data_IF_337535760890
#
_entry.id   IF_337535760890
#
_cell.length_a   1.000
_cell.length_b   1.000
_cell.length_c   1.000
_cell.angle_alpha   90.00
_cell.angle_beta   90.00
_cell.angle_gamma   90.00
#
_symmetry.space_group_name_H-M   'P 1'
#
loop_
_entity.id
_entity.type
_entity.pdbx_description
1 polymer ?
#
# COMPACT_ATOMS: atom_id res chain seq x y z
N UNK A 1 -21.37 -4.57 -14.94
CA UNK A 1 -20.93 -5.68 -14.11
C UNK A 1 -19.41 -5.41 -14.65
N UNK A 2 -18.99 -5.41 -13.33
CA UNK A 2 -17.33 -4.86 -13.52
C UNK A 2 -17.01 -6.47 -13.35
N UNK A 3 -15.64 -6.65 -14.50
CA UNK A 3 -15.20 -8.27 -14.81
C UNK A 3 -14.21 -8.56 -13.92
N UNK A 4 -14.64 -9.48 -12.86
CA UNK A 4 -13.79 -9.98 -11.87
C UNK A 4 -12.79 -11.27 -12.40
N UNK A 5 -11.76 -11.45 -11.66
CA UNK A 5 -10.84 -11.93 -12.07
C UNK A 5 -11.05 -13.36 -11.13
N UNK A 6 -11.03 -14.37 -11.41
CA UNK A 6 -10.57 -15.03 -10.49
C UNK A 6 -9.80 -15.58 -9.53
N UNK A 7 -10.13 -15.85 -8.63
CA UNK A 7 -8.62 -15.61 -7.54
C UNK A 7 -7.64 -17.16 -8.04
N UNK A 8 -7.75 -18.20 -8.21
CA UNK A 8 -6.50 -19.04 -8.85
C UNK A 8 -5.64 -18.08 -10.15
N UNK A 9 -6.79 -17.42 -10.63
CA UNK A 9 -6.09 -16.53 -12.19
C UNK A 9 -5.44 -15.44 -11.12
N UNK A 10 -6.04 -14.53 -10.42
CA UNK A 10 -5.01 -13.52 -9.80
C UNK A 10 -4.10 -13.96 -9.27
N UNK A 11 -3.88 -14.89 -8.22
CA UNK A 11 -2.83 -15.21 -7.42
C UNK A 11 -2.41 -16.64 -7.05
N UNK A 12 -1.83 -17.47 -8.56
CA UNK A 12 -1.89 -18.48 -9.08
C UNK A 12 -0.41 -18.96 -8.37
N UNK A 13 0.23 -18.29 -7.51
CA UNK A 13 1.48 -18.81 -7.04
C UNK A 13 0.92 -19.10 -4.95
N UNK A 14 -0.51 -18.61 -4.51
CA UNK A 14 -1.34 -18.47 -3.33
C UNK A 14 -1.96 -19.87 -3.30
N UNK A 15 -1.92 -20.54 -2.38
CA UNK A 15 -2.54 -21.78 -1.43
C UNK A 15 -3.59 -20.94 -1.02
N UNK A 16 -4.88 -20.80 -1.11
CA UNK A 16 -6.00 -20.62 -0.31
C UNK A 16 -6.50 -21.38 1.00
N UNK A 17 -6.59 -21.13 2.14
CA UNK A 17 -7.42 -22.12 2.87
C UNK A 17 -8.94 -22.59 2.35
N UNK A 18 -9.54 -23.48 2.75
CA UNK A 18 -10.81 -23.88 2.46
C UNK A 18 -11.87 -22.94 2.91
N UNK A 19 -12.00 -22.99 4.59
CA UNK A 19 -12.58 -22.74 5.71
C UNK A 19 -13.17 -21.44 4.65
N UNK A 20 -11.67 -20.37 4.28
CA UNK A 20 -12.54 -19.02 4.02
C UNK A 20 -13.09 -18.74 2.58
N UNK A 21 -13.26 -20.28 1.82
CA UNK A 21 -13.44 -20.38 0.29
C UNK A 21 -14.79 -20.52 0.99
N UNK A 22 -15.36 -21.47 1.42
CA UNK A 22 -16.96 -22.42 1.96
C UNK A 22 -18.01 -20.96 1.34
N UNK A 23 -19.24 -21.46 1.46
CA UNK A 23 -20.36 -20.91 1.04
C UNK A 23 -20.49 -19.55 2.14
N UNK A 24 -20.65 -19.97 3.67
CA UNK A 24 -20.67 -19.32 4.56
C UNK A 24 -19.33 -17.69 4.93
N UNK A 25 -18.45 -18.28 4.39
CA UNK A 25 -17.67 -16.70 4.23
C UNK A 25 -18.03 -16.25 3.00
N UNK A 26 -18.29 -16.33 1.63
CA UNK A 26 -19.21 -15.88 0.73
C UNK A 26 -20.08 -14.84 1.29
N UNK A 27 -20.82 -15.60 2.16
CA UNK A 27 -22.17 -15.03 2.52
C UNK A 27 -21.63 -14.07 4.01
N UNK A 28 -20.25 -14.08 4.47
CA UNK A 28 -19.78 -12.65 5.42
C UNK A 28 -19.09 -12.12 5.08
N UNK A 29 -18.65 -11.72 3.54
CA UNK A 29 -17.65 -11.36 2.67
C UNK A 29 -16.50 -11.21 3.33
N UNK A 30 -16.23 -12.62 3.78
CA UNK A 30 -14.89 -12.94 4.50
C UNK A 30 -13.90 -12.72 3.19
N UNK A 31 -13.11 -12.16 3.22
CA UNK A 31 -11.77 -12.83 2.15
C UNK A 31 -11.06 -13.61 1.99
N UNK A 32 -10.29 -14.57 1.21
CA UNK A 32 -10.00 -15.81 1.32
C UNK A 32 -8.55 -15.41 2.03
N UNK A 33 -8.26 -16.25 2.56
CA UNK A 33 -6.97 -16.28 3.72
C UNK A 33 -5.83 -16.97 2.92
N UNK A 34 -4.65 -16.92 2.92
CA UNK A 34 -3.34 -17.74 2.59
C UNK A 34 -3.35 -18.63 3.39
N UNK A 35 -3.11 -20.43 3.32
CA UNK A 35 -3.06 -21.38 4.18
C UNK A 35 -1.93 -21.17 4.95
N UNK A 36 -0.90 -19.98 4.86
CA UNK A 36 0.02 -19.91 5.86
C UNK A 36 -0.51 -18.87 6.97
N UNK A 37 -1.31 -18.55 7.14
CA UNK A 37 -1.71 -17.87 8.35
C UNK A 37 -2.10 -18.92 9.84
N UNK A 38 -2.45 -20.34 9.19
CA UNK A 38 -2.53 -20.84 10.40
C UNK A 38 -1.35 -21.28 11.03
N UNK A 39 -0.09 -21.23 10.54
CA UNK A 39 0.90 -21.06 11.62
C UNK A 39 0.92 -19.64 11.91
N UNK A 40 1.09 -18.29 11.03
CA UNK A 40 1.78 -17.06 11.09
C UNK A 40 0.55 -16.07 11.76
N UNK A 41 0.04 -16.24 12.56
CA UNK A 41 -0.97 -15.29 12.48
C UNK A 41 -0.79 -14.33 13.35
N UNK A 42 0.37 -13.86 14.09
CA UNK A 42 1.03 -12.38 14.55
C UNK A 42 1.06 -11.62 13.35
N UNK A 43 1.04 -11.89 11.44
CA UNK A 43 1.10 -10.72 10.61
C UNK A 43 0.49 -10.83 9.68
N UNK A 44 -0.95 -10.13 9.57
CA UNK A 44 -2.31 -10.57 8.78
C UNK A 44 -2.17 -8.78 7.73
N UNK A 45 -2.23 -9.33 7.04
CA UNK A 45 -3.00 -7.67 5.78
C UNK A 45 -3.92 -8.51 4.95
N UNK A 46 -4.86 -7.20 4.40
CA UNK A 46 -5.79 -7.54 3.71
C UNK A 46 -5.65 -6.51 2.33
N UNK A 47 -5.21 -7.39 1.27
CA UNK A 47 -4.25 -7.26 0.02
C UNK A 47 -5.60 -6.67 -0.96
N UNK A 48 -5.90 -5.50 -1.53
CA UNK A 48 -7.17 -5.08 -1.98
C UNK A 48 -6.50 -3.95 -3.18
N UNK A 49 -5.95 -4.64 -4.51
CA UNK A 49 -4.66 -4.77 -4.94
C UNK A 49 -5.52 -3.32 -6.23
N UNK A 50 -6.76 -3.39 -6.39
CA UNK A 50 -7.66 -2.60 -7.88
C UNK A 50 -9.03 -2.41 -7.40
N UNK A 51 -8.95 -2.48 -5.78
CA UNK A 51 -9.94 -1.41 -5.09
C UNK A 51 -9.27 -0.42 -4.43
N UNK A 52 -10.37 0.69 -4.24
CA UNK A 52 -9.90 1.87 -3.27
C UNK A 52 -11.49 1.99 -2.39
N UNK A 53 -11.29 1.73 -1.01
CA UNK A 53 -12.36 2.12 0.00
C UNK A 53 -11.99 3.70 0.68
N UNK A 54 -12.78 4.77 -0.13
CA UNK A 54 -12.89 6.00 0.99
C UNK A 54 -14.07 6.26 1.21
N UNK A 55 -14.03 6.33 2.34
CA UNK A 55 -15.45 7.31 3.14
C UNK A 55 -16.72 5.94 2.99
N UNK A 56 -16.33 4.42 2.70
CA UNK A 56 -16.88 3.46 2.75
C UNK A 56 -17.68 2.90 1.66
N UNK A 57 -16.93 4.28 0.40
CA UNK A 57 -17.72 3.54 -0.96
C UNK A 57 -16.34 2.90 -1.59
N UNK A 58 -16.40 2.07 -2.47
CA UNK A 58 -15.70 1.47 -3.02
C UNK A 58 -15.35 1.97 -4.28
N UNK A 59 -14.34 1.69 -5.16
CA UNK A 59 -13.78 2.75 -6.23
C UNK A 59 -12.94 1.68 -6.76
N UNK A 60 -13.49 0.80 -8.35
CA UNK A 60 -12.54 -0.02 -8.98
C UNK A 60 -11.31 0.97 -9.71
N UNK A 61 -10.08 0.62 -9.72
CA UNK A 61 -8.22 0.97 -9.99
C UNK A 61 -8.16 0.25 -11.64
N UNK A 62 -8.36 -0.77 -11.46
CA UNK A 62 -7.88 -1.81 -12.96
C UNK A 62 -8.93 -2.85 -13.22
N UNK A 63 -8.86 -2.75 -14.40
CA UNK A 63 -9.53 -3.87 -15.25
C UNK A 63 -8.58 -4.98 -16.09
N UNK A 64 -9.10 -6.03 -16.12
CA UNK A 64 -10.19 -6.87 -14.56
C UNK A 64 -9.70 -6.30 -13.16
N UNK A 65 -10.67 -6.73 -12.55
CA UNK A 65 -10.34 -6.13 -10.92
C UNK A 65 -10.30 -8.05 -10.28
N UNK A 66 -8.59 -7.96 -9.84
CA UNK A 66 -8.41 -9.07 -8.51
C UNK A 66 -9.17 -8.95 -7.82
N UNK A 67 -9.66 -10.26 -7.20
CA UNK A 67 -10.22 -10.12 -5.78
C UNK A 67 -9.49 -9.91 -4.15
N UNK A 68 -10.03 -9.45 -3.60
CA UNK A 68 -9.10 -9.12 -2.25
C UNK A 68 -9.11 -10.14 -1.54
N UNK A 69 -7.93 -10.32 -0.85
CA UNK A 69 -7.55 -11.11 0.24
C UNK A 69 -6.70 -10.75 1.00
N UNK A 70 -6.69 -11.84 2.01
CA UNK A 70 -5.96 -11.86 3.36
C UNK A 70 -4.84 -12.65 3.18
N UNK A 71 -3.62 -12.20 3.51
CA UNK A 71 -1.98 -12.83 3.02
C UNK A 71 -1.24 -12.67 4.45
N UNK A 72 -0.50 -13.01 4.86
CA UNK A 72 0.59 -13.23 5.64
C UNK A 72 2.09 -12.30 5.25
N UNK A 73 2.37 -11.78 5.85
CA UNK A 73 3.73 -10.91 5.22
C UNK A 73 4.36 -11.85 3.50
N UNK A 74 4.97 -12.62 3.87
CA UNK A 74 5.67 -13.36 3.35
C UNK A 74 4.69 -13.19 1.49
N UNK A 75 3.20 -13.58 1.65
CA UNK A 75 2.29 -13.95 0.47
C UNK A 75 1.92 -12.10 0.29
N UNK A 76 2.18 -11.55 1.10
CA UNK A 76 1.66 -9.77 0.84
C UNK A 76 2.99 -9.44 -0.11
N UNK A 77 4.21 -9.23 0.16
CA UNK A 77 5.53 -8.86 -0.36
C UNK A 77 5.79 -9.45 -1.49
N UNK A 78 5.18 -10.75 -1.90
CA UNK A 78 5.65 -11.30 -2.85
C UNK A 78 4.87 -10.78 -4.10
N UNK A 79 3.01 -10.59 -3.70
CA UNK A 79 2.26 -9.77 -4.77
C UNK A 79 2.60 -8.10 -4.48
N UNK A 80 2.86 -7.74 -4.17
CA UNK A 80 3.00 -6.20 -3.90
C UNK A 80 4.24 -5.80 -4.56
N UNK A 81 5.03 -6.92 -4.58
CA UNK A 81 6.42 -6.67 -5.45
C UNK A 81 6.16 -6.74 -7.13
N UNK A 82 5.04 -7.46 -7.50
CA UNK A 82 5.42 -6.78 -8.91
C UNK A 82 4.90 -6.22 -9.43
N UNK A 83 3.21 -5.38 -8.56
CA UNK A 83 3.08 -4.32 -9.12
C UNK A 83 4.37 -2.84 -8.64
N UNK A 84 5.09 -2.89 -7.65
CA UNK A 84 5.50 -1.77 -6.89
C UNK A 84 6.28 -1.60 -7.60
N UNK A 85 7.72 -2.15 -7.98
CA UNK A 85 8.78 -2.25 -8.83
C UNK A 85 8.45 -1.68 -10.68
N UNK A 86 7.71 -2.10 -10.92
CA UNK A 86 7.21 -1.66 -12.12
C UNK A 86 6.25 -0.09 -12.41
N UNK A 87 5.65 0.59 -11.64
CA UNK A 87 5.08 1.59 -11.47
C UNK A 87 6.13 2.77 -11.55
N UNK A 88 5.77 3.28 -12.82
CA UNK A 88 6.05 4.46 -13.18
C UNK A 88 5.85 5.42 -12.86
N UNK A 89 5.03 5.74 -11.95
CA UNK A 89 4.75 7.25 -11.35
C UNK A 89 5.14 7.50 -10.12
N UNK A 90 4.78 8.56 -9.73
CA UNK A 90 5.40 9.16 -8.27
C UNK A 90 5.19 8.78 -7.01
N UNK A 91 5.40 8.14 -6.29
CA UNK A 91 5.10 7.71 -5.20
C UNK A 91 5.63 8.95 -4.01
N UNK A 92 4.95 9.02 -2.49
CA UNK A 92 5.42 9.91 -1.68
C UNK A 92 5.16 8.56 -0.86
N UNK A 93 6.01 8.03 -0.26
CA UNK A 93 5.98 6.74 0.76
C UNK A 93 6.45 7.13 2.06
N UNK A 94 5.38 7.34 3.29
CA UNK A 94 6.15 7.44 4.62
C UNK A 94 6.17 5.89 5.40
N UNK A 95 7.35 5.94 6.38
CA UNK A 95 7.19 4.81 6.99
C UNK A 95 6.34 4.44 7.72
N UNK A 96 5.56 3.02 7.41
CA UNK A 96 4.33 3.10 9.00
C UNK A 96 5.20 3.00 9.88
N UNK A 97 3.87 3.32 11.27
CA UNK A 97 4.17 2.99 12.31
C UNK A 97 4.43 1.83 12.98
N UNK A 98 5.91 1.48 13.80
CA UNK A 98 6.31 -0.07 13.85
C UNK A 98 5.43 -0.88 15.20
N UNK A 99 4.61 0.69 16.04
CA UNK A 99 3.96 -0.03 17.26
C UNK A 99 2.31 -0.33 17.04
N UNK A 100 1.70 0.02 16.02
CA UNK A 100 0.48 -0.65 15.74
C UNK A 100 0.04 0.64 15.01
N UNK A 101 -0.19 -0.02 13.29
CA UNK A 101 -1.15 0.67 12.26
C UNK A 101 -2.25 -0.26 11.83
N UNK A 102 -3.41 0.08 11.62
CA UNK A 102 -4.50 -0.85 10.95
C UNK A 102 -4.62 -0.15 9.53
N UNK A 103 -4.11 0.47 9.04
CA UNK A 103 -4.82 1.09 7.81
C UNK A 103 -3.23 1.53 7.31
N UNK A 104 -2.50 0.85 5.75
CA UNK A 104 -1.47 1.51 5.06
C UNK A 104 -1.64 1.29 3.51
N UNK A 105 -2.20 2.44 3.20
CA UNK A 105 -2.99 2.11 1.64
C UNK A 105 -2.41 3.71 0.77
N UNK A 106 -1.88 3.43 -0.72
CA UNK A 106 -2.24 4.27 -1.14
C UNK A 106 -2.73 4.98 -1.76
N UNK A 107 -2.73 6.54 -2.19
CA UNK A 107 -3.79 7.28 -2.54
C UNK A 107 -3.62 8.14 -3.43
N UNK A 108 -4.47 8.33 -5.00
CA UNK A 108 -3.89 9.02 -5.47
C UNK A 108 -3.87 11.03 -5.33
N UNK A 109 -2.87 11.25 -6.10
CA UNK A 109 -2.89 12.96 -5.35
C UNK A 109 -4.29 13.70 -5.67
N UNK A 110 -4.95 13.56 -6.71
CA UNK A 110 -6.50 13.15 -6.74
C UNK A 110 -7.76 13.79 -5.52
N UNK A 111 -7.40 12.14 -4.88
CA UNK A 111 -8.03 11.88 -3.98
C UNK A 111 -7.68 12.16 -2.78
N UNK A 112 -6.82 12.89 -2.23
CA UNK A 112 -6.38 12.93 -1.00
C UNK A 112 -7.54 13.17 -0.11
N UNK A 113 -8.49 14.46 -0.62
CA UNK A 113 -9.57 15.36 -0.43
C UNK A 113 -10.90 13.45 0.33
N UNK A 114 -10.91 13.18 -0.91
CA UNK A 114 -12.12 12.41 -0.49
C UNK A 114 -11.33 10.81 0.89
N UNK A 115 -9.94 11.07 1.19
CA UNK A 115 -9.12 10.23 1.76
C UNK A 115 -9.36 11.05 3.23
N UNK A 116 -9.59 12.27 3.35
CA UNK A 116 -10.08 12.49 4.53
C UNK A 116 -8.78 13.25 5.07
N UNK A 117 -7.57 13.77 3.98
CA UNK A 117 -6.40 14.56 4.76
C UNK A 117 -7.02 15.45 4.85
N UNK A 118 -6.51 16.53 5.62
CA UNK A 118 -7.02 17.98 5.98
C UNK A 118 -6.16 18.48 4.30
N UNK A 119 -6.87 19.62 4.24
CA UNK A 119 -6.20 20.10 2.75
C UNK A 119 -4.70 20.51 2.87
N UNK A 120 -4.74 21.11 4.27
CA UNK A 120 -2.31 21.31 4.58
C UNK A 120 -1.58 20.61 4.44
N UNK A 121 -2.29 19.27 4.54
CA UNK A 121 -1.21 17.89 4.62
C UNK A 121 -1.72 17.51 3.21
N UNK A 122 -2.66 17.71 2.19
CA UNK A 122 -2.75 17.40 1.47
C UNK A 122 -1.89 18.25 0.38
N UNK A 123 -2.18 19.07 1.06
CA UNK A 123 -0.88 19.96 0.16
C UNK A 123 0.34 20.44 0.40
N UNK A 124 0.66 19.90 1.28
CA UNK A 124 2.23 19.60 1.39
C UNK A 124 2.46 18.74 0.93
N UNK A 125 1.86 17.62 0.86
CA UNK A 125 2.13 15.95 0.05
C UNK A 125 2.04 16.03 -1.55
N UNK A 126 0.90 17.55 -1.74
CA UNK A 126 1.07 16.91 -3.27
C UNK A 126 2.68 18.65 -4.11
N UNK A 127 2.60 19.12 -3.18
CA UNK A 127 3.75 20.11 -3.57
C UNK A 127 5.20 19.10 -3.47
N UNK A 128 5.47 18.32 -1.86
CA UNK A 128 6.73 16.84 -2.37
C UNK A 128 6.32 16.22 -3.43
N UNK A 129 4.89 15.96 -4.01
CA UNK A 129 5.29 15.36 -5.26
C UNK A 129 5.23 16.02 -6.72
N UNK A 130 5.54 17.61 -6.58
CA UNK A 130 5.53 17.94 -7.82
C UNK A 130 7.15 18.48 -8.04
N UNK A 131 7.98 17.93 -6.34
CA UNK A 131 9.14 18.75 -6.30
C UNK A 131 9.98 17.78 -7.75
N UNK A 132 11.33 18.47 -8.12
CA UNK A 132 11.93 17.65 -8.86
C UNK A 132 12.59 16.54 -8.21
N UNK A 133 12.82 15.63 -8.76
CA UNK A 133 13.45 14.76 -8.60
C UNK A 133 14.68 14.81 -9.22
N UNK A 134 16.02 14.12 -8.50
CA UNK A 134 17.03 13.51 -9.24
C UNK A 134 17.51 12.40 -9.37
N UNK A 135 18.28 12.04 -9.21
CA UNK A 135 18.51 10.63 -9.36
C UNK A 135 18.59 9.76 -7.89
N UNK A 136 18.25 8.56 -7.83
CA UNK A 136 17.98 7.46 -6.78
C UNK A 136 19.49 7.23 -5.59
N UNK A 137 19.30 7.44 -4.70
CA UNK A 137 20.32 7.74 -3.56
C UNK A 137 20.96 6.40 -3.26
N UNK A 138 20.65 5.51 -3.79
CA UNK A 138 21.40 4.02 -3.77
C UNK A 138 21.70 3.24 -5.41
N UNK A 139 21.61 3.93 -6.53
CA UNK A 139 21.85 3.48 -7.99
C UNK A 139 21.66 4.58 -8.74
N UNK A 140 21.94 5.57 -8.70
CA UNK A 140 21.88 6.97 -9.84
C UNK A 140 20.89 6.34 -10.89
N UNK A 141 19.67 5.82 -10.83
CA UNK A 141 18.35 5.52 -11.60
C UNK A 141 17.65 6.85 -11.42
N UNK A 142 16.82 7.33 -11.93
CA UNK A 142 16.43 7.96 -12.51
C UNK A 142 14.86 8.13 -11.01
N UNK A 143 14.81 9.02 -9.80
CA UNK A 143 14.39 8.41 -8.51
C UNK A 143 12.50 9.04 -9.11
N UNK A 144 12.11 8.32 -8.64
CA UNK A 144 10.31 8.28 -8.53
C UNK A 144 9.77 8.31 -7.20
N UNK A 145 10.31 8.23 -6.09
CA UNK A 145 9.51 7.65 -4.88
C UNK A 145 10.10 8.90 -4.26
N UNK A 146 9.59 9.33 -2.81
CA UNK A 146 10.03 9.84 -1.94
C UNK A 146 9.75 9.26 -0.71
N UNK A 147 10.93 9.19 0.13
CA UNK A 147 10.35 7.88 0.98
C UNK A 147 11.15 9.23 2.47
N UNK A 148 10.12 8.93 3.29
CA UNK A 148 10.40 9.99 4.89
C UNK A 148 10.34 8.55 5.96
N UNK A 149 11.39 8.73 6.37
CA UNK A 149 11.18 7.49 7.67
C UNK A 149 10.43 8.60 8.59
N UNK A 150 10.69 7.41 9.47
CA UNK A 150 9.26 8.17 11.18
C UNK A 150 10.25 8.71 11.95
N UNK A 151 10.95 8.97 11.20
CA UNK A 151 11.88 9.93 12.66
C UNK A 151 11.93 11.15 12.18
N UNK A 152 12.18 11.12 10.56
CA UNK A 152 11.93 12.68 10.09
C UNK A 152 10.34 13.30 9.76
N UNK A 153 9.45 12.21 9.58
CA UNK A 153 7.71 12.48 9.92
C UNK A 153 6.96 11.97 10.90
N UNK A 154 6.94 12.19 12.05
CA UNK A 154 6.41 11.02 12.99
C UNK A 154 5.02 11.10 12.96
N UNK A 155 4.02 11.98 12.51
CA UNK A 155 2.87 11.81 12.10
C UNK A 155 2.28 12.74 11.35
N UNK A 156 1.69 12.43 10.16
CA UNK A 156 0.43 13.30 8.69
C UNK A 156 -0.12 13.97 9.36
N UNK A 157 -0.26 14.40 10.03
CA UNK A 157 -0.76 16.05 10.96
C UNK A 157 0.74 16.79 11.21
N UNK A 158 1.54 16.31 10.98
CA UNK A 158 2.81 17.51 11.22
C UNK A 158 3.10 18.14 9.41
N UNK A 159 2.12 19.06 9.15
CA UNK A 159 2.23 19.72 8.15
C UNK A 159 3.76 20.02 7.50
N UNK A 160 4.16 20.95 8.39
CA UNK A 160 5.39 21.19 8.46
C UNK A 160 6.98 20.56 8.40
N UNK A 161 6.51 19.22 9.10
CA UNK A 161 7.71 18.25 8.96
C UNK A 161 7.35 18.05 7.66
N UNK A 162 6.36 17.31 6.85
CA UNK A 162 6.18 16.63 5.64
C UNK A 162 6.80 17.77 4.62
N UNK A 163 6.39 19.02 4.82
CA UNK A 163 6.83 20.03 3.80
C UNK A 163 8.63 20.49 4.34
N UNK A 164 9.52 20.48 5.28
CA UNK A 164 10.84 20.48 5.37
C UNK A 164 11.88 19.08 5.47
N UNK A 165 10.93 18.01 5.67
CA UNK A 165 11.52 16.85 6.34
C UNK A 165 12.73 16.17 4.91
N UNK A 166 13.63 15.91 5.58
CA UNK A 166 14.77 15.50 4.45
C UNK A 166 14.36 13.82 3.99
N UNK A 167 13.56 13.79 3.06
CA UNK A 167 13.05 12.97 2.17
C UNK A 167 14.14 11.90 1.82
N UNK A 168 14.45 10.93 0.91
CA UNK A 168 15.41 9.99 0.53
C UNK A 168 14.49 9.42 -1.18
N UNK A 169 15.34 10.21 -1.84
CA UNK A 169 14.68 10.05 -3.64
C UNK A 169 14.83 8.43 -3.58
N UNK A 170 14.15 7.59 -4.32
CA UNK A 170 14.55 6.50 -4.57
C UNK A 170 13.72 6.20 -6.33
N UNK A 171 14.61 5.15 -6.35
CA UNK A 171 14.02 4.52 -7.69
C UNK A 171 12.94 3.57 -7.25
N UNK A 172 11.88 3.86 -8.83
CA UNK A 172 10.82 2.27 -8.13
C UNK A 172 11.54 0.87 -7.32
N UNK A 173 12.39 0.28 -7.42
CA UNK A 173 13.14 -0.86 -7.02
C UNK A 173 13.74 -0.30 -5.89
N UNK A 174 14.16 0.28 -5.73
CA UNK A 174 14.79 0.87 -4.12
C UNK A 174 13.90 1.27 -3.18
N UNK A 175 12.77 1.75 -3.89
CA UNK A 175 11.70 2.32 -3.05
C UNK A 175 10.37 1.23 -2.49
N UNK A 176 10.49 0.30 -3.13
CA UNK A 176 9.97 -1.02 -3.33
C UNK A 176 10.37 -1.33 -2.16
N UNK A 177 11.56 -2.15 -1.90
CA UNK A 177 12.58 -2.60 -1.41
C UNK A 177 12.36 -2.13 -0.09
N UNK A 178 12.41 -0.85 0.23
CA UNK A 178 12.38 -0.08 1.56
C UNK A 178 11.47 -0.54 2.14
N UNK A 179 9.84 -0.06 1.32
CA UNK A 179 8.61 -0.40 1.62
C UNK A 179 8.51 -1.66 2.41
N UNK A 180 9.08 -3.02 1.40
CA UNK A 180 8.13 -4.28 1.72
C UNK A 180 9.39 -4.39 3.35
N UNK A 181 10.50 -4.02 3.08
CA UNK A 181 11.72 -3.92 4.39
C UNK A 181 11.11 -3.16 5.50
N UNK A 182 9.95 -2.22 5.63
CA UNK A 182 9.43 -1.62 6.62
C UNK A 182 8.33 -2.02 7.36
N UNK A 183 7.94 -2.83 6.57
CA UNK A 183 6.46 -3.85 6.90
C UNK A 183 7.18 -5.37 8.12
N UNK A 184 8.39 -5.19 7.80
CA UNK A 184 8.93 -7.10 8.43
C UNK A 184 9.55 -6.01 9.71
N UNK A 185 9.55 -5.13 9.59
CA UNK A 185 10.00 -4.28 11.35
C UNK A 185 9.37 -4.23 12.25
N UNK A 186 7.40 -4.13 11.92
CA UNK A 186 6.11 -4.75 12.58
C UNK A 186 6.17 -6.39 13.11
N UNK A 187 6.53 -6.38 13.90
CA UNK A 187 6.80 -8.28 14.55
C UNK A 187 5.08 -9.04 13.99
N UNK A 188 4.21 -8.05 14.41
CA UNK A 188 2.80 -7.96 14.62
C UNK A 188 2.19 -7.30 13.98
N UNK A 189 1.19 -7.49 13.07
CA UNK A 189 0.43 -6.50 12.84
C UNK A 189 -1.28 -7.32 11.78
N UNK A 190 -2.36 -6.72 12.17
CA UNK A 190 -3.54 -6.64 11.61
C UNK A 190 -3.26 -5.26 10.15
N UNK A 191 -3.44 -5.74 9.29
CA UNK A 191 -3.66 -4.65 8.33
C UNK A 191 -5.10 -4.70 7.97
N UNK A 192 -5.98 -3.91 7.88
CA UNK A 192 -7.11 -3.75 7.01
C UNK A 192 -7.38 -3.33 6.00
N UNK A 193 -6.57 -2.89 5.53
CA UNK A 193 -6.32 -2.37 3.92
C UNK A 193 -4.85 -2.31 3.19
N UNK A 194 -4.24 -2.92 2.40
CA UNK A 194 -2.96 -2.59 1.63
C UNK A 194 -3.47 -2.39 0.12
N UNK A 195 -3.29 -1.58 -0.36
CA UNK A 195 -2.90 -1.81 -2.14
C UNK A 195 -1.63 -1.42 -2.87
N UNK A 196 -1.90 -1.59 -4.00
CA UNK A 196 -0.84 -0.93 -4.77
C UNK A 196 -0.80 0.25 -5.81
N UNK A 197 0.18 0.91 -5.86
CA UNK A 197 -0.23 2.53 -6.59
C UNK A 197 -0.86 2.21 -7.88
N UNK A 198 -1.71 3.37 -8.10
CA UNK A 198 -2.18 3.79 -9.48
C UNK A 198 -1.93 5.13 -9.92
N UNK A 199 -2.91 5.11 -11.21
CA UNK A 199 -2.83 6.59 -11.74
C UNK A 199 -1.10 7.37 -12.13
N UNK A 200 -1.10 8.39 -12.18
CA UNK A 200 -0.15 8.96 -12.14
C UNK A 200 1.06 9.57 -10.92
N UNK A 201 0.34 9.50 -10.00
CA UNK A 201 1.16 10.05 -8.73
C UNK A 201 0.44 9.65 -7.25
N UNK A 202 0.73 9.87 -6.24
CA UNK A 202 0.24 9.79 -5.15
C UNK A 202 1.12 9.29 -3.70
N UNK A 203 0.24 9.00 -2.81
CA UNK A 203 1.14 9.03 -1.54
C UNK A 203 0.25 7.76 -0.71
N UNK A 204 1.03 6.83 0.00
CA UNK A 204 0.97 5.99 0.87
C UNK A 204 0.88 6.62 1.74
N UNK A 205 -0.08 6.27 2.76
CA UNK A 205 -0.61 6.78 4.13
C UNK A 205 -1.38 6.01 4.94
N UNK A 206 -1.04 6.13 6.41
CA UNK A 206 -1.50 5.62 7.33
C UNK A 206 -2.10 6.29 7.78
N UNK A 207 -3.64 5.32 8.49
CA UNK A 207 -4.71 5.67 9.59
C UNK A 207 -4.45 4.33 10.91
#
# INVERSE_FOLDING_TARGET
MTESMRLEQAYPKIRFRWRSRNWWARLTRTPPECEHLENDGAWMATFIPDTLYLRGKASVRRHPVRPEVSLCLACLRHEMEKDLRHFSGRVIAFEPDGAEFTQYFYVGSGEFSAAGLQPEVANAISRRLHQPMDVCASCDLRATWLWFARNEVPSLDDVARIAMARAEMLCSQHGTEKLLESFSRAPEANLFYVNVPYGESGAYVWI
#
